data_IF_287642549350
#
_entry.id   IF_287642549350
#
_cell.length_a   1.000
_cell.length_b   1.000
_cell.length_c   1.000
_cell.angle_alpha   90.00
_cell.angle_beta   90.00
_cell.angle_gamma   90.00
#
_symmetry.space_group_name_H-M   'P 1'
#
loop_
_entity.id
_entity.type
_entity.pdbx_description
1 polymer ?
#
# COMPACT_ATOMS: atom_id res chain seq x y z
N UNK A 1 1.11 2.20 -16.28
CA UNK A 1 0.37 3.17 -17.33
C UNK A 1 0.62 2.95 -18.99
N UNK A 2 -0.83 2.85 -19.54
CA UNK A 2 -1.48 2.31 -20.59
C UNK A 2 -0.71 3.28 -21.97
N UNK A 3 -0.36 4.48 -21.54
CA UNK A 3 0.06 5.34 -21.76
C UNK A 3 1.55 6.60 -21.45
N UNK A 4 2.13 6.33 -22.37
CA UNK A 4 3.60 6.80 -21.63
C UNK A 4 3.59 8.33 -21.46
N UNK A 5 4.13 8.34 -20.13
CA UNK A 5 3.71 9.80 -18.89
C UNK A 5 2.64 9.66 -18.27
N UNK A 6 2.12 9.01 -18.46
CA UNK A 6 0.60 8.81 -17.52
C UNK A 6 0.88 8.39 -16.15
N UNK A 7 0.60 8.90 -15.01
CA UNK A 7 1.20 8.54 -14.02
C UNK A 7 -0.20 7.95 -12.47
N UNK A 8 -1.56 7.99 -13.15
CA UNK A 8 -2.53 7.68 -12.82
C UNK A 8 -2.97 9.02 -11.70
N UNK A 9 -3.88 8.98 -10.87
CA UNK A 9 -4.43 10.11 -9.88
C UNK A 9 -3.93 9.84 -8.39
N UNK A 10 -3.12 10.78 -7.98
CA UNK A 10 -3.16 10.90 -6.95
C UNK A 10 -4.37 12.02 -5.90
N UNK A 11 -4.67 11.42 -4.87
CA UNK A 11 -5.97 11.74 -4.19
C UNK A 11 -5.47 12.84 -2.99
N UNK A 12 -4.46 12.31 -2.81
CA UNK A 12 -3.74 13.10 -1.00
C UNK A 12 -2.34 13.51 -1.35
N UNK A 13 -1.47 14.55 -0.66
CA UNK A 13 -0.43 14.54 -0.97
C UNK A 13 0.25 13.92 0.36
N UNK A 14 1.86 14.09 0.45
CA UNK A 14 2.39 13.78 1.75
C UNK A 14 2.09 13.84 3.22
N UNK A 15 2.08 15.20 2.84
CA UNK A 15 1.86 16.33 4.30
C UNK A 15 0.16 16.25 4.44
N UNK A 16 -0.82 15.70 3.86
CA UNK A 16 -2.04 15.46 4.07
C UNK A 16 -2.21 13.93 4.49
N UNK A 17 -1.86 13.14 4.10
CA UNK A 17 -1.68 11.89 4.78
C UNK A 17 -1.09 11.77 6.18
N UNK A 18 0.10 12.98 6.31
CA UNK A 18 1.31 12.79 7.67
C UNK A 18 0.02 13.39 8.75
N UNK A 19 -0.46 14.35 8.24
CA UNK A 19 -1.38 15.15 8.80
C UNK A 19 -2.58 14.20 9.50
N UNK A 20 -3.31 13.42 8.16
CA UNK A 20 -4.09 12.27 9.15
C UNK A 20 -3.76 11.47 10.21
N UNK A 21 -2.30 11.00 9.73
CA UNK A 21 -1.75 9.89 10.73
C UNK A 21 -1.85 10.35 11.92
N UNK A 22 -1.21 11.91 12.79
CA UNK A 22 -0.98 12.35 13.47
C UNK A 22 -2.43 12.65 14.20
N UNK A 23 -3.44 13.09 13.55
CA UNK A 23 -4.54 13.17 13.83
C UNK A 23 -5.21 11.79 14.43
N UNK A 24 -4.94 10.78 13.78
CA UNK A 24 -5.60 9.51 14.28
C UNK A 24 -4.99 9.11 15.40
N UNK A 25 -3.52 9.16 15.68
CA UNK A 25 -2.88 8.39 16.43
C UNK A 25 -3.08 9.89 17.90
N UNK A 26 -3.43 10.95 18.16
CA UNK A 26 -4.38 11.69 19.10
C UNK A 26 -5.38 11.03 19.44
N UNK A 27 -6.12 10.31 18.74
CA UNK A 27 -7.57 9.70 19.17
C UNK A 27 -7.73 8.12 19.24
N UNK A 28 -6.04 7.40 19.19
CA UNK A 28 -6.16 6.11 19.04
C UNK A 28 -7.06 5.44 17.91
N UNK A 29 -7.33 6.18 16.96
CA UNK A 29 -7.96 5.66 15.73
C UNK A 29 -6.72 5.40 14.47
N UNK A 30 -7.35 4.33 13.76
CA UNK A 30 -6.87 3.73 13.22
C UNK A 30 -6.76 4.25 11.69
N UNK A 31 -6.05 4.27 11.01
CA UNK A 31 -5.79 4.71 9.64
C UNK A 31 -6.19 4.08 8.83
N UNK A 32 -6.35 4.47 7.90
CA UNK A 32 -6.24 3.38 6.39
C UNK A 32 -7.01 3.80 5.18
N UNK A 33 -6.12 3.52 3.89
CA UNK A 33 -5.89 4.20 3.15
C UNK A 33 -5.97 3.32 1.83
N UNK A 34 -6.76 3.67 0.99
CA UNK A 34 -6.29 2.84 -0.35
C UNK A 34 -5.55 3.27 -1.10
N UNK A 35 -4.64 1.97 -1.62
CA UNK A 35 -3.49 2.06 -2.51
C UNK A 35 -3.10 0.92 -3.75
N UNK A 36 -3.62 1.30 -5.01
CA UNK A 36 -3.60 0.48 -6.03
C UNK A 36 -2.02 0.57 -6.75
N UNK A 37 -1.35 1.84 -7.14
CA UNK A 37 -1.00 1.74 -7.92
C UNK A 37 0.57 2.08 -7.10
N UNK A 38 1.78 1.89 -7.74
CA UNK A 38 3.44 2.39 -6.98
C UNK A 38 3.29 3.19 -6.49
N UNK A 39 3.37 4.45 -7.18
CA UNK A 39 3.15 5.53 -6.98
C UNK A 39 2.16 6.44 -5.87
N UNK A 40 1.06 6.00 -5.98
CA UNK A 40 0.58 5.95 -4.88
C UNK A 40 1.06 5.14 -3.38
N UNK A 41 1.39 4.38 -3.14
CA UNK A 41 2.13 3.52 -2.43
C UNK A 41 3.00 4.35 -1.63
N UNK A 42 4.03 4.96 -2.96
CA UNK A 42 5.69 5.88 -2.08
C UNK A 42 5.14 7.31 -1.72
N UNK A 43 3.39 7.30 -2.05
CA UNK A 43 3.29 8.74 -1.53
C UNK A 43 3.02 8.67 -0.33
N UNK A 44 2.18 7.56 0.03
CA UNK A 44 1.45 7.18 1.56
C UNK A 44 2.73 7.11 1.88
N UNK A 45 3.36 6.23 1.87
CA UNK A 45 4.80 6.04 2.50
C UNK A 45 5.42 7.12 3.15
N UNK A 46 5.65 8.29 2.15
CA UNK A 46 6.60 9.54 2.37
C UNK A 46 5.79 10.00 3.37
N UNK A 47 3.97 9.86 3.33
CA UNK A 47 3.55 10.44 4.42
C UNK A 47 3.63 10.05 5.89
N UNK A 48 4.18 8.67 6.10
CA UNK A 48 3.84 7.56 7.04
C UNK A 48 5.81 8.38 7.54
N UNK A 49 6.87 8.52 6.82
CA UNK A 49 8.08 9.62 7.12
C UNK A 49 8.17 10.65 7.76
N UNK A 50 7.27 11.68 7.12
CA UNK A 50 6.75 12.84 7.74
C UNK A 50 5.60 12.68 9.07
N UNK A 51 4.78 11.72 9.18
CA UNK A 51 4.43 11.71 10.35
C UNK A 51 5.32 11.07 11.35
N UNK A 52 6.24 10.61 11.27
CA UNK A 52 7.27 9.91 11.78
C UNK A 52 8.00 10.62 12.69
N UNK A 53 9.00 11.92 11.81
CA UNK A 53 9.46 12.87 12.41
C UNK A 53 8.43 13.81 13.22
N UNK A 54 7.19 13.92 13.37
CA UNK A 54 6.44 14.53 14.09
C UNK A 54 5.75 13.88 15.62
N UNK A 55 5.60 12.47 15.77
CA UNK A 55 4.80 11.63 16.64
C UNK A 55 5.48 10.49 17.12
N UNK A 56 7.38 10.33 16.29
CA UNK A 56 7.86 9.40 16.47
C UNK A 56 6.76 7.94 15.94
N UNK A 57 8.07 6.82 15.49
CA UNK A 57 7.52 5.68 14.64
C UNK A 57 7.21 4.33 15.84
N UNK A 58 7.16 5.03 16.91
CA UNK A 58 6.47 3.58 18.04
C UNK A 58 5.13 3.94 18.27
N UNK A 59 4.63 5.37 17.80
CA UNK A 59 3.47 5.92 17.93
C UNK A 59 2.69 4.97 16.86
N UNK A 60 3.09 5.65 15.72
CA UNK A 60 2.35 5.32 14.76
C UNK A 60 2.44 3.40 14.79
N UNK A 61 3.50 2.98 14.97
CA UNK A 61 3.30 1.55 15.12
C UNK A 61 1.92 1.26 16.27
N UNK A 62 1.97 1.74 17.16
CA UNK A 62 1.00 1.53 18.41
C UNK A 62 -0.90 2.06 17.32
N UNK A 63 -0.78 2.76 16.39
CA UNK A 63 -2.14 2.94 15.81
C UNK A 63 -2.38 1.61 14.52
N UNK A 64 -1.84 1.00 14.21
CA UNK A 64 -1.99 -0.41 13.63
C UNK A 64 -2.62 0.16 12.29
N UNK A 65 -2.11 1.07 11.72
CA UNK A 65 -2.80 1.38 10.30
C UNK A 65 -2.83 0.64 9.40
N UNK A 66 -3.42 1.03 8.46
CA UNK A 66 -3.68 -0.43 7.25
C UNK A 66 -3.98 0.12 6.21
N UNK A 67 -2.95 -0.76 4.80
CA UNK A 67 -3.61 -0.04 3.57
C UNK A 67 -4.35 -1.30 3.33
N UNK A 68 -5.68 -0.88 2.29
CA UNK A 68 -6.28 -1.80 1.20
C UNK A 68 -5.32 -1.94 -0.06
N UNK A 69 -5.54 -3.16 -0.82
CA UNK A 69 -4.86 -3.52 -1.83
C UNK A 69 -3.32 -3.29 -1.70
N UNK A 70 -2.55 -2.33 -1.96
CA UNK A 70 -1.02 -2.45 -2.00
C UNK A 70 -0.82 -3.24 -2.85
N UNK A 71 -0.96 -3.33 -4.56
CA UNK A 71 -0.83 -4.43 -5.08
C UNK A 71 0.16 -4.24 -5.89
N UNK A 72 1.14 -2.91 -5.79
CA UNK A 72 2.88 -2.85 -6.56
C UNK A 72 3.33 -2.47 -5.20
N UNK A 73 3.91 -3.35 -4.89
CA UNK A 73 4.84 -3.69 -3.35
C UNK A 73 6.26 -4.07 -3.79
N UNK A 74 7.22 -3.21 -3.92
CA UNK A 74 8.86 -3.64 -3.98
C UNK A 74 9.44 -4.06 -3.01
N UNK A 75 11.03 -4.38 -3.03
CA UNK A 75 11.63 -4.26 -1.88
C UNK A 75 11.86 -3.14 -0.68
N UNK A 76 11.77 -1.83 -1.17
CA UNK A 76 12.17 -1.12 -0.46
C UNK A 76 10.96 -0.26 -0.12
N UNK A 77 9.41 -0.51 -0.42
CA UNK A 77 8.20 -0.33 0.18
C UNK A 77 8.15 -1.36 1.05
N UNK A 78 8.68 -2.79 0.99
CA UNK A 78 7.91 -3.87 1.81
C UNK A 78 8.56 -3.25 3.47
N UNK A 79 10.26 -2.86 3.49
CA UNK A 79 11.07 -2.53 4.40
C UNK A 79 10.38 -1.37 5.30
N UNK A 80 9.64 -0.46 4.39
CA UNK A 80 9.02 0.47 5.04
C UNK A 80 7.38 0.32 5.72
N UNK A 81 6.91 -0.71 4.97
CA UNK A 81 5.61 -1.40 5.65
C UNK A 81 5.73 -2.06 7.13
N UNK A 82 7.33 -2.28 7.06
CA UNK A 82 7.67 -3.23 8.70
C UNK A 82 7.78 -2.23 9.28
N UNK A 83 8.55 -1.30 9.00
CA UNK A 83 9.43 -0.33 10.01
C UNK A 83 8.31 0.49 10.72
N UNK A 84 7.03 0.18 10.09
CA UNK A 84 5.97 1.37 10.15
C UNK A 84 5.14 0.02 11.19
N UNK A 85 5.28 -1.55 10.75
CA UNK A 85 4.09 -2.26 11.24
C UNK A 85 2.80 -2.22 10.90
N UNK A 86 2.63 -1.55 9.52
CA UNK A 86 1.44 -1.36 8.71
C UNK A 86 1.05 -2.91 8.06
N UNK A 87 -0.30 -3.01 8.19
CA UNK A 87 -1.12 -4.24 7.98
C UNK A 87 -1.44 -3.86 6.62
N UNK A 88 -1.22 -4.95 5.76
CA UNK A 88 -1.58 -4.99 4.05
C UNK A 88 -3.15 -5.33 4.26
N UNK A 89 -4.07 -4.94 3.69
CA UNK A 89 -5.43 -6.02 3.32
C UNK A 89 -5.52 -6.27 2.05
N UNK A 90 -5.23 -7.63 1.55
CA UNK A 90 -5.35 -7.78 0.03
C UNK A 90 -6.21 -8.53 -0.50
N UNK A 91 -6.40 -8.52 -1.56
CA UNK A 91 -7.17 -9.71 -2.07
C UNK A 91 -6.80 -10.28 -3.18
N UNK A 92 -6.37 -11.78 -3.19
CA UNK A 92 -6.25 -12.86 -3.64
C UNK A 92 -6.66 -13.09 -4.93
N UNK A 93 -8.26 -13.10 -5.00
CA UNK A 93 -8.74 -13.70 -6.34
C UNK A 93 -8.13 -12.23 -7.41
N UNK A 94 -8.26 -11.46 -6.54
CA UNK A 94 -7.71 -10.24 -8.27
C UNK A 94 -7.03 -10.72 -9.20
N UNK A 95 -6.09 -11.40 -8.26
CA UNK A 95 -5.09 -12.32 -9.32
C UNK A 95 -5.55 -13.38 -10.13
N UNK A 96 -6.11 -13.90 -9.59
CA UNK A 96 -7.18 -14.75 -10.49
C UNK A 96 -7.88 -14.28 -11.85
N UNK A 97 -8.45 -12.86 -11.38
CA UNK A 97 -8.94 -12.75 -12.50
C UNK A 97 -8.62 -11.94 -13.23
N UNK A 98 -7.83 -11.09 -13.06
CA UNK A 98 -6.98 -10.22 -14.12
C UNK A 98 -5.51 -10.63 -14.11
N UNK A 99 -4.70 -11.50 -13.41
CA UNK A 99 -2.96 -11.29 -13.25
C UNK A 99 -2.48 -12.95 -14.11
N UNK A 100 -3.99 -13.26 -14.65
CA UNK A 100 -3.34 -14.48 -16.44
C UNK A 100 -2.70 -13.47 -17.27
N UNK A 101 -1.87 -14.85 -17.94
CA UNK A 101 -1.10 -14.18 -19.44
C UNK A 101 -0.98 -13.26 -20.09
N UNK A 102 -2.40 -13.56 -20.10
CA UNK A 102 -3.20 -12.61 -20.99
C UNK A 102 -4.37 -11.67 -20.56
N UNK A 103 -4.24 -11.32 -18.83
CA UNK A 103 -5.02 -10.91 -18.24
C UNK A 103 -5.40 -8.97 -18.19
N UNK A 104 -5.71 -8.29 -17.62
CA UNK A 104 -6.13 -6.82 -17.51
C UNK A 104 -4.02 -6.55 -17.04
N UNK A 105 -3.74 -7.02 -16.18
CA UNK A 105 -2.53 -6.60 -15.54
C UNK A 105 -1.43 -6.73 -16.49
N UNK A 106 -2.05 -7.96 -17.40
CA UNK A 106 -0.66 -7.88 -18.26
C UNK A 106 -0.23 -7.00 -19.67
N UNK A 107 -1.80 -6.67 -19.97
CA UNK A 107 -1.78 -5.81 -21.25
C UNK A 107 -1.84 -4.12 -20.65
N UNK A 108 -1.94 -4.13 -19.73
CA UNK A 108 -2.21 -2.62 -19.11
C UNK A 108 -0.15 -2.25 -18.09
N UNK A 109 0.31 -3.40 -17.68
CA UNK A 109 1.89 -3.17 -17.18
C UNK A 109 2.82 -3.93 -17.57
N UNK A 110 2.51 -4.87 -18.65
CA UNK A 110 3.81 -5.17 -19.55
C UNK A 110 3.77 -6.43 -18.30
N UNK A 111 5.68 -6.52 -18.10
CA UNK A 111 6.62 -7.36 -17.52
C UNK A 111 6.00 -6.94 -15.76
N UNK A 112 6.00 -5.63 -15.87
CA UNK A 112 5.61 -5.10 -14.32
C UNK A 112 4.50 -5.73 -13.87
N UNK A 113 3.83 -6.83 -14.74
CA UNK A 113 2.64 -7.09 -14.19
C UNK A 113 2.76 -8.66 -13.03
N UNK A 114 4.55 -8.93 -13.35
CA UNK A 114 4.63 -10.16 -12.66
C UNK A 114 4.75 -10.06 -11.48
N UNK A 115 4.73 -8.57 -10.81
CA UNK A 115 4.87 -8.30 -9.45
C UNK A 115 4.10 -7.93 -8.40
N UNK A 116 2.81 -7.91 -9.42
CA UNK A 116 1.79 -7.24 -9.04
C UNK A 116 0.98 -8.92 -7.70
N UNK A 117 0.20 -8.03 -7.10
CA UNK A 117 -0.71 -9.32 -5.47
C UNK A 117 0.37 -9.51 -5.57
N UNK A 118 1.59 -9.71 -5.18
CA UNK A 118 3.29 -10.92 -4.48
C UNK A 118 2.84 -11.35 -3.15
N UNK A 119 1.67 -11.69 -2.53
CA UNK A 119 1.35 -12.50 -1.71
C UNK A 119 2.43 -13.19 -0.52
N UNK A 120 3.28 -13.86 -1.58
CA UNK A 120 3.90 -14.81 -1.30
C UNK A 120 5.22 -14.34 -0.78
N UNK A 121 5.99 -12.94 -1.09
CA UNK A 121 6.74 -12.23 -1.00
C UNK A 121 6.02 -11.22 0.27
N UNK A 122 5.42 -10.74 0.44
CA UNK A 122 4.90 -9.45 2.03
C UNK A 122 4.76 -10.95 2.89
N UNK A 123 4.40 -12.40 3.07
CA UNK A 123 4.22 -13.23 3.73
C UNK A 123 6.04 -13.44 4.01
N UNK A 124 6.69 -13.86 3.63
CA UNK A 124 7.93 -14.00 3.63
C UNK A 124 8.78 -13.13 4.55
N UNK A 125 8.29 -11.94 3.81
CA UNK A 125 9.39 -10.44 4.21
C UNK A 125 8.67 -10.46 5.96
N UNK A 126 7.59 -11.17 6.28
CA UNK A 126 6.75 -11.24 7.70
C UNK A 126 5.75 -9.60 7.76
N UNK A 127 5.32 -9.04 6.66
CA UNK A 127 4.58 -7.93 6.48
C UNK A 127 3.28 -8.50 7.21
N UNK A 128 2.49 -7.57 8.09
CA UNK A 128 1.57 -8.02 8.78
C UNK A 128 0.29 -7.78 7.50
N UNK A 129 -0.79 -8.93 6.88
CA UNK A 129 -1.42 -9.29 6.09
C UNK A 129 -2.71 -10.07 6.11
N UNK A 130 -3.68 -9.03 5.92
CA UNK A 130 -4.89 -9.50 6.24
C UNK A 130 -6.01 -9.89 4.48
N UNK A 131 -6.95 -10.81 4.91
CA UNK A 131 -7.18 -11.13 3.08
C UNK A 131 -8.59 -10.84 3.43
N UNK A 132 -9.12 -10.70 2.15
CA UNK A 132 -10.91 -9.92 2.28
C UNK A 132 -10.73 -10.18 0.38
N UNK A 133 -12.23 -9.97 0.01
CA UNK A 133 -12.69 -10.46 -1.16
C UNK A 133 -12.87 -9.21 -1.72
N UNK A 134 -13.25 -7.72 -1.32
CA UNK A 134 -13.49 -6.38 -1.86
C UNK A 134 -14.69 -6.94 -2.16
N UNK A 135 -15.48 -7.93 -2.02
CA UNK A 135 -16.67 -7.89 -2.53
C UNK A 135 -18.13 -7.18 -1.73
N UNK A 136 -18.97 -6.89 -2.59
CA UNK A 136 -20.24 -5.67 -1.66
C UNK A 136 -20.88 -7.37 -0.90
#
# INVERSE_FOLDING_TARGET
ADAPGERGTLFLEPEQIAAHLVACSETNTQAGFHVIGDAALDTVLDGFDLAAERIGVARLQAGRHRLEHAEMVDEASRQRLLAYSITVSMQPRFDEYWGAEHGMYRQRLGERAGQMNNLAAMLSAGVPVVLGSDAP
#
